data_IF_186424593049
#
_entry.id   IF_186424593049
#
_cell.length_a   1.000
_cell.length_b   1.000
_cell.length_c   1.000
_cell.angle_alpha   90.00
_cell.angle_beta   90.00
_cell.angle_gamma   90.00
#
_symmetry.space_group_name_H-M   'P 1'
#
loop_
_entity.id
_entity.type
_entity.pdbx_description
1 polymer ?
#
# COMPACT_ATOMS: atom_id res chain seq x y z
N UNK A 1 17.70 23.74 -25.16
CA UNK A 1 17.55 22.84 -26.75
C UNK A 1 17.82 23.86 -28.23
N UNK A 2 19.04 23.54 -28.81
CA UNK A 2 19.37 24.07 -30.21
C UNK A 2 18.34 24.58 -30.84
N UNK A 3 18.00 25.66 -31.77
CA UNK A 3 17.19 25.92 -32.52
C UNK A 3 17.25 24.57 -33.54
N UNK A 4 18.20 24.27 -34.32
CA UNK A 4 19.18 23.53 -35.28
C UNK A 4 18.00 21.86 -34.88
N UNK A 5 18.12 21.77 -33.49
CA UNK A 5 17.63 19.85 -33.36
C UNK A 5 16.55 19.80 -33.54
N UNK A 6 15.35 20.83 -33.30
CA UNK A 6 13.83 21.04 -33.13
C UNK A 6 13.30 20.09 -33.98
N UNK A 7 14.11 19.96 -35.37
CA UNK A 7 13.91 19.36 -36.94
C UNK A 7 13.86 17.70 -36.75
N UNK A 8 14.91 17.20 -36.53
CA UNK A 8 15.74 16.20 -36.30
C UNK A 8 14.24 14.81 -35.79
N UNK A 9 14.34 14.06 -36.92
CA UNK A 9 13.22 12.51 -36.80
C UNK A 9 14.41 11.76 -35.70
N UNK A 10 15.32 11.50 -35.67
CA UNK A 10 16.12 11.06 -34.40
C UNK A 10 16.48 11.81 -33.29
N UNK A 11 16.43 11.86 -32.31
CA UNK A 11 16.79 12.55 -31.28
C UNK A 11 17.19 11.67 -29.98
N UNK A 12 17.66 10.23 -30.69
CA UNK A 12 18.19 9.31 -29.49
C UNK A 12 19.44 9.89 -28.75
N UNK A 13 20.12 11.10 -29.27
CA UNK A 13 21.25 11.74 -28.18
C UNK A 13 20.91 13.39 -28.45
N UNK A 14 19.50 13.40 -27.89
CA UNK A 14 18.82 14.68 -26.78
C UNK A 14 18.92 13.99 -25.90
N UNK A 15 18.78 12.72 -25.18
CA UNK A 15 18.70 12.13 -23.90
C UNK A 15 19.83 12.08 -23.45
N UNK A 16 20.32 12.76 -22.95
CA UNK A 16 21.50 12.23 -21.63
C UNK A 16 21.52 11.22 -20.64
N UNK A 17 20.26 10.70 -20.11
CA UNK A 17 19.88 9.57 -19.73
C UNK A 17 18.47 9.27 -19.30
N UNK A 18 18.26 8.00 -18.90
CA UNK A 18 16.45 7.44 -18.81
C UNK A 18 16.86 6.58 -17.81
N UNK A 19 16.05 6.22 -16.68
CA UNK A 19 16.16 5.64 -15.57
C UNK A 19 14.27 5.48 -15.29
N UNK A 20 13.26 4.14 -15.04
CA UNK A 20 12.30 4.05 -14.09
C UNK A 20 12.49 3.15 -12.90
N UNK A 21 11.52 3.52 -12.16
CA UNK A 21 11.02 2.76 -10.54
C UNK A 21 10.08 2.80 -10.95
N UNK A 22 9.26 1.49 -10.58
CA UNK A 22 7.73 1.04 -10.70
C UNK A 22 6.86 1.46 -9.35
N UNK A 23 7.02 2.66 -8.83
CA UNK A 23 5.80 2.67 -7.75
C UNK A 23 4.57 4.47 -8.25
N UNK A 24 3.72 3.56 -7.91
CA UNK A 24 2.47 3.80 -8.13
C UNK A 24 1.91 4.79 -6.75
N UNK A 25 1.06 5.41 -6.78
CA UNK A 25 -0.64 5.70 -5.65
C UNK A 25 -1.16 4.73 -4.88
N UNK A 26 -0.80 3.78 -5.73
CA UNK A 26 -1.55 2.16 -4.69
C UNK A 26 -0.65 1.36 -4.15
N UNK A 27 0.85 1.73 -4.57
CA UNK A 27 2.03 1.25 -3.67
C UNK A 27 1.79 1.96 -2.06
N UNK A 28 1.64 3.31 -2.06
CA UNK A 28 1.72 4.13 -1.16
C UNK A 28 -0.06 3.75 0.04
N UNK A 29 -0.79 3.57 -1.40
CA UNK A 29 -2.32 2.60 -0.37
C UNK A 29 -2.18 1.74 0.24
N UNK A 30 -1.27 0.80 -0.53
CA UNK A 30 -0.54 -0.64 0.51
C UNK A 30 -0.15 -0.77 1.49
N UNK A 31 0.73 0.39 1.35
CA UNK A 31 1.78 0.77 2.77
C UNK A 31 0.79 0.65 3.68
N UNK A 32 0.54 2.11 3.72
CA UNK A 32 -0.33 2.78 4.41
C UNK A 32 -1.70 1.54 4.82
N UNK A 33 -2.30 1.07 4.11
CA UNK A 33 -3.40 -0.15 4.62
C UNK A 33 -3.07 -1.62 5.48
N UNK A 34 -1.72 -1.63 5.38
CA UNK A 34 -0.54 -2.84 5.81
C UNK A 34 -0.26 -2.12 7.02
N UNK A 35 0.01 -0.87 7.39
CA UNK A 35 0.54 -0.46 8.83
C UNK A 35 -1.02 0.26 9.40
N UNK A 36 -1.95 0.62 9.10
CA UNK A 36 -2.83 0.98 9.75
C UNK A 36 -4.22 0.24 9.79
N UNK A 37 -4.84 -0.24 8.98
CA UNK A 37 -5.41 -0.71 8.46
C UNK A 37 -5.67 -2.13 8.85
N UNK A 38 -5.10 -3.04 8.25
CA UNK A 38 -4.57 -4.23 8.34
C UNK A 38 -4.79 -5.08 9.96
N UNK A 39 -3.81 -4.51 10.69
CA UNK A 39 -3.98 -4.66 12.50
C UNK A 39 -5.48 -4.78 12.58
N UNK A 40 -6.29 -4.09 12.23
CA UNK A 40 -7.65 -4.09 12.22
C UNK A 40 -8.35 -5.45 12.21
N UNK A 41 -7.99 -6.13 11.27
CA UNK A 41 -8.22 -7.16 10.31
C UNK A 41 -7.77 -8.85 11.21
N UNK A 42 -6.83 -8.09 11.77
CA UNK A 42 -5.48 -8.99 12.88
C UNK A 42 -4.13 -9.62 11.65
N UNK A 43 -3.92 -8.46 11.11
CA UNK A 43 -2.40 -8.37 10.73
C UNK A 43 -1.52 -8.17 11.96
N UNK A 44 -0.32 -9.15 11.68
CA UNK A 44 0.75 -9.09 13.41
C UNK A 44 -0.29 -10.03 14.46
N UNK A 45 -1.48 -10.25 14.58
CA UNK A 45 -2.22 -10.84 15.72
C UNK A 45 -0.91 -12.15 16.08
N UNK A 46 -0.65 -12.33 16.95
CA UNK A 46 -0.22 -14.22 17.56
C UNK A 46 -0.71 -14.94 17.63
N UNK A 47 -0.62 -16.21 17.12
CA UNK A 47 -1.27 -17.40 17.57
C UNK A 47 -1.63 -17.61 18.95
N UNK A 48 -2.80 -18.35 19.63
CA UNK A 48 -3.10 -18.73 20.53
C UNK A 48 -1.82 -19.46 21.46
N UNK A 49 -0.96 -19.86 20.84
CA UNK A 49 0.45 -20.53 21.78
C UNK A 49 1.43 -19.53 21.49
N UNK A 50 1.23 -18.47 20.91
CA UNK A 50 2.39 -17.04 21.35
C UNK A 50 3.51 -17.42 20.47
N UNK A 51 3.30 -18.46 19.25
CA UNK A 51 5.55 -19.35 18.92
C UNK A 51 5.18 -18.09 18.04
N UNK A 52 4.21 -17.51 17.09
CA UNK A 52 4.36 -16.70 15.88
C UNK A 52 3.15 -15.90 15.39
N UNK A 53 3.33 -14.93 15.06
CA UNK A 53 2.33 -14.21 13.87
C UNK A 53 1.47 -15.04 13.29
N UNK A 54 0.40 -14.49 12.52
CA UNK A 54 -0.42 -15.26 11.42
C UNK A 54 -0.20 -14.83 10.21
N UNK A 55 -0.15 -16.01 9.35
CA UNK A 55 0.15 -15.91 8.09
C UNK A 55 0.00 -14.37 7.42
N UNK A 56 0.85 -13.56 6.92
CA UNK A 56 0.71 -12.40 6.06
C UNK A 56 -0.08 -11.86 4.87
N UNK A 57 -0.15 -13.34 4.18
CA UNK A 57 -0.33 -13.26 3.19
C UNK A 57 -1.62 -12.72 2.86
N UNK A 58 -2.80 -13.13 3.28
CA UNK A 58 -4.01 -12.68 3.00
C UNK A 58 -4.30 -11.42 3.40
N UNK A 59 -4.16 -10.80 4.20
CA UNK A 59 -3.79 -9.47 4.42
C UNK A 59 -2.99 -8.42 3.55
N UNK A 60 -1.52 -8.74 2.86
CA UNK A 60 -1.45 -8.18 2.16
C UNK A 60 -1.78 -8.16 0.33
N UNK A 61 -2.60 -9.60 0.52
CA UNK A 61 -3.71 -9.26 -0.46
C UNK A 61 -4.54 -8.67 -0.45
N UNK A 62 -5.02 -8.66 0.59
CA UNK A 62 -6.70 -7.22 1.11
C UNK A 62 -5.59 -5.91 0.75
N UNK A 63 -4.48 -5.70 1.08
CA UNK A 63 -4.44 -4.32 0.91
C UNK A 63 -3.76 -3.91 -0.66
N UNK A 64 -4.06 -4.94 -0.99
CA UNK A 64 -2.62 -4.63 -2.63
C UNK A 64 -4.60 -4.55 -3.72
N UNK A 65 -4.51 -3.41 -4.16
CA UNK A 65 -5.72 -3.38 -5.14
C UNK A 65 -5.85 -4.49 -6.24
N UNK A 66 -5.00 -4.49 -6.95
CA UNK A 66 -5.22 -5.54 -8.04
C UNK A 66 -5.10 -6.87 -7.44
N UNK A 67 -4.91 -7.21 -6.65
CA UNK A 67 -4.97 -8.68 -5.60
C UNK A 67 -5.84 -8.77 -4.94
N UNK A 68 -6.59 -7.77 -4.27
CA UNK A 68 -8.15 -8.33 -3.55
C UNK A 68 -9.20 -9.13 -4.84
N UNK A 69 -9.06 -9.54 -5.79
CA UNK A 69 -9.70 -10.89 -6.12
C UNK A 69 -9.36 -11.94 -5.88
N UNK A 70 -8.36 -12.24 -5.31
CA UNK A 70 -7.54 -13.72 -4.68
C UNK A 70 -7.78 -13.84 -3.14
N UNK A 71 -8.12 -13.08 -2.55
CA UNK A 71 -8.50 -13.20 -1.11
C UNK A 71 -10.45 -13.55 -1.59
N UNK A 72 -11.05 -13.40 -2.43
CA UNK A 72 -12.37 -13.61 -2.63
C UNK A 72 -12.78 -15.39 -2.87
N UNK A 73 -12.08 -16.44 -3.22
CA UNK A 73 -12.11 -17.61 -3.19
C UNK A 73 -12.32 -18.65 -2.62
N UNK A 74 -13.08 -19.65 -2.70
CA UNK A 74 -13.58 -20.58 -1.99
C UNK A 74 -12.45 -20.87 -0.83
N UNK A 75 -11.26 -21.27 -1.60
CA UNK A 75 -9.64 -21.41 -1.04
C UNK A 75 -9.36 -20.51 0.04
N UNK A 76 -9.76 -19.86 -0.40
CA UNK A 76 -8.95 -18.31 0.54
C UNK A 76 -10.02 -18.08 1.87
N UNK A 77 -11.05 -18.46 1.95
CA UNK A 77 -12.35 -18.20 2.82
C UNK A 77 -11.96 -19.81 3.88
N UNK A 78 -11.38 -20.88 3.31
CA UNK A 78 -11.31 -22.28 4.25
C UNK A 78 -9.78 -21.82 4.96
N UNK A 79 -8.98 -21.22 4.24
CA UNK A 79 -7.89 -20.99 4.71
C UNK A 79 -7.87 -19.43 5.91
N UNK A 80 -8.51 -18.62 5.60
CA UNK A 80 -9.05 -17.50 6.75
C UNK A 80 -9.92 -18.24 8.06
N UNK A 81 -10.49 -19.12 7.38
CA UNK A 81 -11.30 -20.01 8.97
C UNK A 81 -10.53 -20.46 9.40
N UNK A 82 -9.29 -21.27 9.16
CA UNK A 82 -7.87 -21.64 9.97
C UNK A 82 -6.93 -20.89 10.64
N UNK A 83 -6.88 -19.47 9.37
CA UNK A 83 -6.25 -18.50 10.41
C UNK A 83 -6.96 -17.73 11.92
N UNK A 84 -8.29 -18.04 11.50
CA UNK A 84 -9.45 -17.48 13.00
C UNK A 84 -8.89 -18.72 13.76
N UNK A 85 -9.00 -19.38 13.61
CA UNK A 85 -8.75 -20.63 14.58
C UNK A 85 -7.72 -20.63 15.74
N UNK A 86 -6.28 -20.38 14.42
CA UNK A 86 -5.19 -20.66 15.27
C UNK A 86 -4.93 -18.87 16.21
N UNK A 87 -6.05 -17.80 15.44
CA UNK A 87 -5.61 -16.65 16.14
C UNK A 87 -5.87 -16.23 17.90
N UNK A 88 -4.87 -15.67 18.42
CA UNK A 88 -5.10 -15.18 19.33
C UNK A 88 -6.25 -13.99 19.58
N UNK A 89 -6.41 -12.96 18.78
CA UNK A 89 -7.58 -12.26 18.44
C UNK A 89 -8.31 -12.54 17.62
N UNK A 90 -9.33 -13.69 17.58
CA UNK A 90 -10.52 -14.30 16.42
C UNK A 90 -11.21 -13.81 15.98
N UNK A 91 -12.01 -12.33 16.71
CA UNK A 91 -13.22 -11.46 16.40
C UNK A 91 -11.92 -10.31 15.34
N UNK A 92 -10.75 -10.23 15.76
CA UNK A 92 -10.21 -9.60 14.69
C UNK A 92 -10.14 -9.75 13.24
N UNK A 93 -9.79 -11.33 12.66
CA UNK A 93 -10.27 -12.31 12.04
C UNK A 93 -11.47 -12.42 11.47
N UNK A 94 -12.60 -12.41 12.27
CA UNK A 94 -14.01 -12.29 12.02
C UNK A 94 -13.94 -11.38 11.20
N UNK A 95 -13.52 -9.47 11.52
CA UNK A 95 -14.08 -8.83 10.89
C UNK A 95 -13.44 -8.87 9.05
N UNK A 96 -12.11 -9.76 9.18
CA UNK A 96 -11.14 -9.63 7.74
C UNK A 96 -12.31 -11.11 7.06
N UNK A 97 -13.02 -12.17 7.77
CA UNK A 97 -13.63 -12.63 6.69
C UNK A 97 -14.75 -12.16 6.29
N UNK A 98 -15.96 -11.22 7.36
CA UNK A 98 -17.08 -10.60 6.89
C UNK A 98 -16.55 -9.62 5.54
N UNK A 99 -15.47 -9.00 5.75
CA UNK A 99 -15.18 -8.57 4.46
C UNK A 99 -14.91 -8.90 3.02
N UNK A 100 -14.12 -10.16 3.20
CA UNK A 100 -14.13 -11.31 2.09
C UNK A 100 -15.31 -11.84 1.55
N UNK A 101 -16.52 -12.43 2.24
CA UNK A 101 -17.43 -12.67 2.18
C UNK A 101 -18.48 -11.89 1.41
N UNK A 102 -18.41 -10.49 1.86
CA UNK A 102 -19.35 -9.28 1.82
C UNK A 102 -18.40 -8.39 0.41
N UNK A 103 -17.27 -8.68 -0.51
CA UNK A 103 -16.35 -8.34 -0.99
C UNK A 103 -16.30 -7.02 -0.64
N UNK A 104 -16.23 -6.71 0.20
CA UNK A 104 -15.62 -5.15 0.35
C UNK A 104 -14.38 -4.71 0.73
N UNK A 105 -13.15 -5.48 -0.26
CA UNK A 105 -12.11 -5.28 0.05
C UNK A 105 -11.79 -3.56 -0.74
N UNK A 106 -12.63 -3.64 -2.01
CA UNK A 106 -12.30 -2.54 -3.12
C UNK A 106 -13.01 -1.17 -1.88
N UNK A 107 -13.92 -1.01 -1.55
CA UNK A 107 -14.04 -0.24 -1.16
C UNK A 107 -13.61 0.32 0.20
N UNK A 108 -12.70 -0.86 0.87
CA UNK A 108 -11.88 -0.53 1.98
C UNK A 108 -10.73 -0.44 1.39
N UNK A 109 -10.39 -0.24 0.69
CA UNK A 109 -9.23 0.63 0.02
C UNK A 109 -9.25 1.70 -0.64
N UNK A 110 -10.74 2.25 -1.05
CA UNK A 110 -10.96 3.80 -1.45
C UNK A 110 -10.86 4.55 -0.18
N UNK A 111 -11.07 3.76 0.96
CA UNK A 111 -11.09 4.54 2.17
C UNK A 111 -9.81 5.16 2.73
N UNK A 112 -8.84 4.21 2.26
CA UNK A 112 -7.61 3.79 2.58
C UNK A 112 -7.15 5.25 1.84
N UNK A 113 -7.24 5.29 -0.03
CA UNK A 113 -7.19 6.22 -0.75
C UNK A 113 -7.37 7.35 -0.64
N UNK A 114 -8.71 7.81 0.16
CA UNK A 114 -9.49 8.95 0.81
C UNK A 114 -8.54 9.59 2.02
N UNK A 115 -8.39 8.44 2.97
CA UNK A 115 -7.40 9.16 4.12
C UNK A 115 -6.07 9.58 3.48
N UNK A 116 -5.31 8.72 2.40
CA UNK A 116 -4.33 9.17 2.07
C UNK A 116 -4.20 10.98 1.52
N UNK A 117 -5.40 10.98 0.72
CA UNK A 117 -5.53 12.17 -0.37
C UNK A 117 -5.79 13.15 1.06
N UNK A 118 -6.21 13.34 2.27
CA UNK A 118 -6.48 13.96 3.36
C UNK A 118 -5.55 14.52 3.91
N UNK A 119 -4.48 13.35 4.24
CA UNK A 119 -3.22 14.24 4.91
C UNK A 119 -2.07 14.72 3.94
N UNK A 120 -2.74 14.88 2.56
CA UNK A 120 -2.11 15.85 1.75
C UNK A 120 -1.96 17.31 2.77
N UNK A 121 -3.19 17.42 3.20
CA UNK A 121 -3.55 19.19 3.50
C UNK A 121 -3.82 18.97 4.67
N UNK A 122 -3.59 17.51 6.05
CA UNK A 122 -4.24 17.53 7.00
C UNK A 122 -3.40 17.10 7.89
N UNK A 123 -2.30 17.43 8.97
CA UNK A 123 -1.82 16.29 10.01
C UNK A 123 -2.41 15.22 10.46
N UNK A 124 -3.33 14.63 10.20
CA UNK A 124 -4.25 13.71 10.95
C UNK A 124 -5.33 12.88 9.77
N UNK A 125 -5.75 12.38 9.56
CA UNK A 125 -7.24 11.54 8.74
C UNK A 125 -7.34 10.27 9.92
N UNK A 126 -9.06 10.30 9.56
CA UNK A 126 -9.41 8.26 9.95
C UNK A 126 -9.80 8.35 8.96
N UNK A 127 -10.15 6.49 8.71
CA UNK A 127 -10.63 6.09 8.09
C UNK A 127 -11.51 5.08 9.08
N UNK A 128 -12.87 6.02 8.81
CA UNK A 128 -13.99 5.10 9.36
C UNK A 128 -14.99 3.71 8.66
N UNK A 129 -14.06 2.86 9.11
CA UNK A 129 -15.34 1.61 8.47
C UNK A 129 -16.10 1.41 8.67
N UNK A 130 -17.73 1.12 8.38
CA UNK A 130 -18.65 1.21 8.63
C UNK A 130 -19.57 0.07 7.92
N UNK A 131 -19.16 -0.70 7.59
CA UNK A 131 -19.74 -1.91 7.05
C UNK A 131 -20.41 -2.46 7.92
N UNK A 132 -21.60 -3.29 7.53
CA UNK A 132 -22.55 -4.28 8.43
C UNK A 132 -21.96 -5.21 8.81
N UNK A 133 -22.46 -5.09 10.79
CA UNK A 133 -21.42 -6.30 11.20
C UNK A 133 -19.93 -5.80 11.80
N UNK A 134 -19.09 -4.90 11.13
CA UNK A 134 -17.62 -4.89 11.04
C UNK A 134 -17.55 -2.96 11.07
N UNK A 135 -17.34 -2.56 12.71
CA UNK A 135 -17.33 -1.19 12.44
C UNK A 135 -16.00 -0.87 13.13
N UNK A 136 -14.95 -0.22 12.65
CA UNK A 136 -13.97 0.28 13.65
C UNK A 136 -13.46 1.28 13.05
N UNK A 137 -12.10 2.27 13.54
CA UNK A 137 -11.91 3.68 13.02
C UNK A 137 -10.36 3.85 13.77
N UNK A 138 -9.55 3.45 12.52
CA UNK A 138 -8.28 3.33 12.23
C UNK A 138 -7.86 5.19 12.11
N UNK A 139 -6.78 5.59 12.64
CA UNK A 139 -6.66 7.13 12.58
C UNK A 139 -5.23 7.08 12.71
N UNK A 140 -4.93 8.27 11.48
CA UNK A 140 -3.60 7.88 10.62
C UNK A 140 -3.10 9.44 10.64
N UNK A 141 -2.02 9.28 11.06
CA UNK A 141 -1.17 11.13 11.10
C UNK A 141 0.28 11.15 9.75
N UNK A 142 -0.37 12.31 9.62
CA UNK A 142 0.92 12.39 8.60
C UNK A 142 2.37 12.13 8.93
N UNK A 143 2.59 12.15 10.08
CA UNK A 143 4.06 10.95 10.71
C UNK A 143 4.01 9.61 10.17
N UNK A 144 2.65 9.12 10.33
CA UNK A 144 2.63 7.91 10.29
C UNK A 144 2.85 7.47 8.52
N UNK A 145 2.03 8.49 7.95
CA UNK A 145 2.17 7.93 6.54
C UNK A 145 3.48 8.21 5.88
N UNK A 146 4.40 9.16 6.11
CA UNK A 146 5.81 9.67 5.97
C UNK A 146 6.78 8.59 6.62
N UNK A 147 6.54 7.75 7.70
CA UNK A 147 6.99 6.44 7.80
C UNK A 147 7.26 5.43 7.23
N UNK A 148 5.39 5.57 6.56
CA UNK A 148 4.98 4.37 5.78
C UNK A 148 5.54 4.31 4.66
N UNK A 149 6.28 5.32 4.05
CA UNK A 149 6.44 5.50 2.73
C UNK A 149 7.94 5.67 2.57
N UNK A 150 8.52 6.10 3.53
CA UNK A 150 10.07 6.63 3.43
C UNK A 150 10.82 5.90 3.11
N UNK A 151 10.89 4.44 2.57
CA UNK A 151 11.88 3.54 1.88
C UNK A 151 11.58 3.74 0.53
N UNK A 152 10.24 3.78 -0.01
CA UNK A 152 9.82 3.74 -1.29
C UNK A 152 10.37 5.22 -1.69
N UNK A 153 10.15 6.31 -0.74
CA UNK A 153 10.48 7.78 -1.01
C UNK A 153 12.34 7.44 -1.28
N UNK A 154 13.12 7.48 -0.86
CA UNK A 154 14.42 7.22 -0.49
C UNK A 154 14.60 6.46 -1.91
N UNK A 155 13.83 5.20 -2.47
CA UNK A 155 13.70 4.39 -3.62
C UNK A 155 14.10 5.59 -5.16
N UNK A 156 12.88 6.55 -4.81
CA UNK A 156 12.91 7.25 -6.23
C UNK A 156 13.85 8.50 -5.84
N UNK A 157 14.38 8.87 -4.68
CA UNK A 157 15.14 10.00 -4.38
C UNK A 157 16.92 9.46 -5.06
N UNK A 158 16.85 7.67 -4.92
CA UNK A 158 18.30 7.33 -5.66
C UNK A 158 18.12 6.91 -6.88
N UNK A 159 16.99 6.85 -7.28
CA UNK A 159 16.76 6.70 -8.67
C UNK A 159 16.80 7.48 -9.72
N UNK A 160 16.86 9.18 -8.92
CA UNK A 160 16.90 10.45 -9.46
C UNK A 160 18.39 10.91 -9.68
N UNK A 161 18.72 10.71 -8.45
CA UNK A 161 20.36 10.70 -8.38
C UNK A 161 21.37 9.83 -9.54
N UNK A 162 20.89 8.49 -9.51
CA UNK A 162 21.30 8.18 -10.41
C UNK A 162 21.07 8.14 -11.87
N UNK A 163 20.10 8.67 -12.46
CA UNK A 163 19.71 9.79 -13.82
C UNK A 163 20.56 10.24 -14.05
N UNK A 164 20.44 11.66 -12.76
CA UNK A 164 21.54 12.74 -12.82
C UNK A 164 23.03 11.98 -13.18
N UNK A 165 23.19 11.44 -12.36
CA UNK A 165 24.51 10.44 -12.41
C UNK A 165 25.17 10.16 -14.19
N UNK A 166 24.62 9.24 -14.41
CA UNK A 166 24.13 8.98 -15.51
C UNK A 166 24.07 9.96 -17.07
N UNK A 167 23.23 10.96 -16.42
CA UNK A 167 23.21 11.81 -17.33
C UNK A 167 24.61 13.09 -17.62
N UNK A 168 25.71 12.73 -16.70
CA UNK A 168 26.86 13.60 -16.46
C UNK A 168 26.52 14.90 -16.01
N UNK A 169 25.84 15.89 -16.10
CA UNK A 169 25.19 17.04 -14.90
C UNK A 169 25.44 17.39 -14.03
N UNK A 170 25.48 18.32 -13.44
CA UNK A 170 24.92 18.64 -11.86
C UNK A 170 24.11 19.04 -11.72
N UNK A 171 23.29 18.77 -10.78
CA UNK A 171 22.47 19.38 -10.38
C UNK A 171 21.81 20.63 -10.22
N UNK A 172 22.73 21.68 -10.20
CA UNK A 172 22.78 23.11 -10.60
C UNK A 172 22.81 23.88 -11.67
N UNK A 173 22.70 23.30 -12.85
CA UNK A 173 22.42 23.39 -14.05
C UNK A 173 21.56 23.53 -14.59
#
# INVERSE_FOLDING_TARGET
VSPERARSLDRKDDILASRGIHIGGTDFDRLLSIAHVMPQLGYLTPTKDGKRNLPASYFIDLATWQRINLVYTARAMTHLRQIRYEAERADLVDRFMHIVEHRYGHALAALVEKAKIELTDRSSAGIGVALPEVRFTAEITRAGLEASIARDIERVAATVEQTIRDAQVKPSD
#
